data_IF_781232429066
#
_entry.id   IF_781232429066
#
_cell.length_a   1.000
_cell.length_b   1.000
_cell.length_c   1.000
_cell.angle_alpha   90.00
_cell.angle_beta   90.00
_cell.angle_gamma   90.00
#
_symmetry.space_group_name_H-M   'P 1'
#
loop_
_entity.id
_entity.type
_entity.pdbx_description
1 polymer ?
#
# COMPACT_ATOMS: atom_id res chain seq x y z
N UNK A 1 21.75 24.27 8.93
CA UNK A 1 20.67 23.76 7.63
C UNK A 1 20.52 22.06 7.34
N UNK A 2 19.39 21.30 7.48
CA UNK A 2 19.35 20.41 6.66
C UNK A 2 19.68 20.91 5.36
N UNK A 3 20.42 19.62 5.12
CA UNK A 3 20.80 18.98 3.96
C UNK A 3 20.02 17.75 2.97
N UNK A 4 18.93 18.69 2.23
CA UNK A 4 18.30 17.52 1.47
C UNK A 4 19.06 16.22 0.84
N UNK A 5 18.35 15.12 1.28
CA UNK A 5 19.34 13.83 0.16
C UNK A 5 17.58 13.19 -0.13
N UNK A 6 17.76 12.41 -1.06
CA UNK A 6 16.96 11.55 -1.67
C UNK A 6 16.81 9.73 -0.57
N UNK A 7 15.60 9.88 -0.02
CA UNK A 7 15.49 9.16 0.68
C UNK A 7 15.85 7.13 0.15
N UNK A 8 16.31 6.48 0.80
CA UNK A 8 16.75 5.52 -0.15
C UNK A 8 15.18 4.50 -0.25
N UNK A 9 15.32 3.31 -1.18
CA UNK A 9 13.86 2.87 -1.99
C UNK A 9 13.61 2.15 -0.55
N UNK A 10 11.80 1.92 -0.36
CA UNK A 10 11.09 1.10 0.30
C UNK A 10 10.52 0.80 0.08
N UNK A 11 9.46 -0.23 0.71
CA UNK A 11 8.34 -1.35 0.23
C UNK A 11 7.42 -1.17 -0.29
N UNK A 12 7.06 -1.62 -1.47
CA UNK A 12 5.78 -1.48 -1.60
C UNK A 12 4.69 -2.60 -0.86
N UNK A 13 3.30 -2.15 -0.29
CA UNK A 13 2.26 -2.85 -0.09
C UNK A 13 0.74 -2.63 -1.02
N UNK A 14 0.07 -3.38 -1.03
CA UNK A 14 -1.23 -3.00 -1.54
C UNK A 14 -2.43 -4.46 -1.12
N UNK A 15 -3.30 -3.27 -0.52
CA UNK A 15 -4.53 -3.63 -0.54
C UNK A 15 -5.41 -3.56 -1.43
N UNK A 16 -6.17 -5.20 -1.97
CA UNK A 16 -7.11 -5.18 -2.78
C UNK A 16 -8.66 -5.59 -2.48
N UNK A 17 -9.70 -5.51 -2.57
CA UNK A 17 -10.84 -5.60 -2.77
C UNK A 17 -11.26 -6.04 -3.78
N UNK A 18 -12.14 -7.19 -3.56
CA UNK A 18 -12.52 -7.61 -5.23
C UNK A 18 -13.78 -8.41 -4.40
N UNK A 19 -14.52 -8.65 -5.37
CA UNK A 19 -15.66 -9.77 -5.70
C UNK A 19 -15.58 -10.48 -6.83
N UNK A 20 -14.80 -10.54 -7.71
CA UNK A 20 -14.27 -11.48 -8.85
C UNK A 20 -12.76 -11.62 -8.53
N UNK A 21 -13.13 -13.21 -8.41
CA UNK A 21 -11.76 -13.88 -8.17
C UNK A 21 -10.87 -13.30 -9.56
N UNK A 22 -11.19 -13.74 -10.70
CA UNK A 22 -10.42 -13.98 -12.09
C UNK A 22 -9.92 -12.35 -12.01
N UNK A 23 -10.89 -11.41 -11.85
CA UNK A 23 -10.44 -10.15 -11.81
C UNK A 23 -9.15 -9.34 -11.01
N UNK A 24 -9.53 -10.00 -9.85
CA UNK A 24 -8.20 -10.38 -8.92
C UNK A 24 -6.94 -10.13 -9.04
N UNK A 25 -7.24 -11.57 -9.28
CA UNK A 25 -5.33 -12.32 -9.94
C UNK A 25 -4.97 -11.67 -11.31
N UNK A 26 -5.86 -11.28 -12.16
CA UNK A 26 -5.55 -10.97 -13.23
C UNK A 26 -5.07 -9.06 -13.00
N UNK A 27 -5.22 -8.10 -12.31
CA UNK A 27 -5.23 -6.72 -11.66
C UNK A 27 -4.12 -7.30 -10.72
N UNK A 28 -3.60 -8.44 -10.27
CA UNK A 28 -2.21 -8.74 -9.27
C UNK A 28 -1.50 -8.87 -10.29
N UNK A 29 -1.33 -9.86 -11.35
CA UNK A 29 -0.29 -10.15 -12.45
C UNK A 29 -0.20 -8.92 -12.92
N UNK A 30 -0.88 -8.28 -13.47
CA UNK A 30 -0.40 -6.74 -13.95
C UNK A 30 0.36 -6.14 -12.97
N UNK A 31 0.22 -6.44 -12.33
CA UNK A 31 0.69 -5.15 -10.92
C UNK A 31 2.13 -6.34 -10.22
N UNK A 32 2.42 -7.43 -10.28
CA UNK A 32 3.98 -8.00 -10.31
C UNK A 32 4.65 -7.69 -11.89
N UNK A 33 4.21 -8.01 -12.79
CA UNK A 33 4.74 -7.54 -14.36
C UNK A 33 5.74 -6.42 -13.61
N UNK A 34 5.50 -5.10 -12.92
CA UNK A 34 5.45 -3.87 -13.15
C UNK A 34 6.26 -3.44 -12.07
N UNK A 35 5.98 -4.71 -10.76
CA UNK A 35 6.68 -3.97 -9.71
C UNK A 35 7.00 -4.94 -8.79
N UNK A 36 7.59 -6.16 -9.31
CA UNK A 36 8.35 -7.72 -9.36
C UNK A 36 7.12 -8.58 -8.12
N UNK A 37 7.94 -9.43 -7.90
CA UNK A 37 6.76 -10.73 -7.15
C UNK A 37 6.43 -10.17 -5.83
N UNK A 38 5.53 -10.95 -5.69
CA UNK A 38 4.88 -10.58 -4.09
C UNK A 38 6.03 -11.64 -3.01
N UNK A 39 6.82 -10.99 -1.87
CA UNK A 39 6.89 -11.73 -0.94
C UNK A 39 5.66 -12.38 0.14
N UNK A 40 4.92 -11.71 0.78
CA UNK A 40 4.26 -12.17 1.35
C UNK A 40 2.75 -11.98 0.91
N UNK A 41 1.66 -12.50 1.55
CA UNK A 41 0.16 -11.94 0.98
C UNK A 41 -0.79 -12.54 2.46
N UNK A 42 -1.14 -11.60 3.13
CA UNK A 42 -2.28 -12.12 4.12
C UNK A 42 -3.46 -11.94 3.52
N UNK A 43 -4.24 -12.73 3.98
CA UNK A 43 -5.84 -13.30 3.38
C UNK A 43 -6.15 -14.56 2.06
N UNK A 44 -6.97 -14.65 1.60
CA UNK A 44 -8.23 -13.45 1.44
C UNK A 44 -9.13 -13.53 2.84
N UNK A 45 -9.35 -12.73 3.29
CA UNK A 45 -10.24 -12.42 4.76
C UNK A 45 -11.70 -11.73 4.41
N UNK A 46 -12.76 -12.05 4.81
CA UNK A 46 -13.96 -11.40 4.69
C UNK A 46 -13.95 -9.69 5.08
N UNK A 47 -14.21 -8.86 3.90
CA UNK A 47 -14.64 -7.48 4.21
C UNK A 47 -15.42 -6.94 4.50
N UNK A 48 -15.86 -6.75 6.28
CA UNK A 48 -16.96 -7.08 6.73
C UNK A 48 -16.80 -5.60 8.18
N UNK A 49 -15.60 -4.59 7.39
CA UNK A 49 -15.45 -3.20 7.86
C UNK A 49 -16.79 -2.17 7.80
N UNK A 50 -16.79 -2.07 6.47
CA UNK A 50 -17.98 -0.97 6.21
C UNK A 50 -18.75 -1.40 4.57
N UNK A 51 -20.15 -1.10 4.67
CA UNK A 51 -20.91 -1.41 3.84
C UNK A 51 -20.72 -0.56 2.22
N UNK A 52 -19.66 0.78 2.43
CA UNK A 52 -19.69 1.57 1.73
C UNK A 52 -19.50 1.33 0.33
N UNK A 53 -18.54 -0.04 0.10
CA UNK A 53 -18.33 -0.56 -1.41
C UNK A 53 -19.82 -1.59 -2.13
N UNK A 54 -20.24 -1.84 -1.10
CA UNK A 54 -21.62 -3.19 -1.64
C UNK A 54 -22.45 -2.47 -2.78
N UNK A 55 -22.92 -1.33 -2.94
CA UNK A 55 -23.74 -0.48 -4.04
C UNK A 55 -22.70 -0.74 -5.36
N UNK A 56 -21.78 -0.70 -5.50
CA UNK A 56 -20.64 0.14 -6.27
C UNK A 56 -19.76 -1.91 -6.74
N UNK A 57 -19.49 -2.51 -5.88
CA UNK A 57 -18.77 -3.77 -6.21
C UNK A 57 -19.73 -5.18 -6.44
N UNK A 58 -20.88 -4.73 -5.31
CA UNK A 58 -21.53 -6.37 -4.57
C UNK A 58 -21.04 -6.94 -3.78
N UNK A 59 -21.81 -7.93 -3.51
CA UNK A 59 -21.25 -8.71 -2.61
C UNK A 59 -21.23 -10.13 -2.37
N UNK A 60 -20.29 -11.22 -1.64
CA UNK A 60 -19.23 -10.54 -0.67
C UNK A 60 -18.39 -10.26 -0.78
N UNK A 61 -17.84 -9.25 -0.38
CA UNK A 61 -16.18 -8.53 -0.73
C UNK A 61 -15.28 -9.26 0.10
N UNK A 62 -14.12 -9.52 -0.75
CA UNK A 62 -12.89 -10.33 -0.15
C UNK A 62 -11.73 -8.71 -0.40
N UNK A 63 -10.84 -8.86 1.10
CA UNK A 63 -9.94 -7.99 1.32
C UNK A 63 -8.62 -9.33 1.52
N UNK A 64 -7.43 -8.64 0.26
CA UNK A 64 -6.13 -9.43 0.74
C UNK A 64 -4.95 -8.08 1.29
N UNK A 65 -4.14 -8.67 1.80
CA UNK A 65 -2.83 -7.32 1.50
C UNK A 65 -1.82 -8.34 0.91
N UNK A 66 -0.86 -7.33 0.55
CA UNK A 66 0.26 -7.91 -0.47
C UNK A 66 1.53 -6.98 -0.09
N UNK A 67 2.37 -7.74 0.27
CA UNK A 67 4.11 -7.04 0.07
C UNK A 67 5.16 -7.66 -0.43
N UNK A 68 5.26 -6.82 -1.54
CA UNK A 68 6.03 -6.34 -2.34
C UNK A 68 7.88 -6.92 -2.52
N UNK A 69 8.29 -7.84 -2.93
CA UNK A 69 9.97 -8.13 -2.54
C UNK A 69 10.71 -7.34 -3.30
N UNK A 70 10.84 -6.59 -3.91
CA UNK A 70 11.54 -5.62 -4.62
C UNK A 70 11.59 -4.31 -4.21
N UNK A 71 11.87 -3.69 -3.91
CA UNK A 71 12.10 -2.07 -2.99
C UNK A 71 12.29 -1.24 -4.47
N UNK A 72 11.02 -0.24 -4.34
CA UNK A 72 11.01 1.55 -4.84
C UNK A 72 11.22 2.54 -4.64
N UNK A 73 11.52 3.22 -5.70
CA UNK A 73 11.76 4.86 -4.71
C UNK A 73 10.49 5.00 -4.17
N UNK A 74 11.14 6.54 -3.17
CA UNK A 74 10.28 6.75 -2.63
C UNK A 74 9.13 8.05 -2.89
N UNK A 75 9.42 8.19 -3.65
CA UNK A 75 8.29 9.28 -4.44
C UNK A 75 7.78 8.42 -5.63
N UNK A 76 7.55 7.23 -5.77
CA UNK A 76 6.65 6.77 -6.73
C UNK A 76 5.15 7.00 -6.73
N UNK A 77 5.08 6.98 -5.06
CA UNK A 77 3.33 6.37 -4.81
C UNK A 77 2.62 7.02 -5.84
N UNK A 78 2.64 8.56 -6.23
CA UNK A 78 1.56 9.00 -7.16
C UNK A 78 1.69 7.92 -8.72
N UNK A 79 2.32 7.53 -8.96
CA UNK A 79 2.84 6.49 -10.13
C UNK A 79 2.16 5.43 -10.27
N UNK A 80 2.49 4.57 -9.09
CA UNK A 80 2.02 3.60 -8.35
C UNK A 80 0.80 3.90 -8.45
N UNK A 81 -0.14 4.62 -8.17
CA UNK A 81 -2.06 5.30 -7.47
C UNK A 81 -2.51 5.37 -9.32
N UNK A 82 -1.76 6.01 -9.98
CA UNK A 82 -2.75 6.35 -11.49
C UNK A 82 -2.33 4.79 -12.02
N UNK A 83 -1.40 4.21 -11.80
CA UNK A 83 -1.36 2.32 -12.62
C UNK A 83 -2.55 1.84 -11.65
N UNK A 84 -2.26 1.97 -10.38
CA UNK A 84 -3.69 1.33 -10.12
C UNK A 84 -5.39 1.24 -10.00
N UNK A 85 -5.33 2.94 -10.94
CA UNK A 85 -7.06 3.47 -11.47
C UNK A 85 -7.02 2.70 -12.49
N UNK A 86 -5.80 3.06 -13.46
CA UNK A 86 -6.03 2.47 -14.93
C UNK A 86 -6.30 0.12 -14.86
N UNK A 87 -5.80 0.07 -14.11
CA UNK A 87 -6.24 -1.33 -13.85
C UNK A 87 -7.63 -1.35 -13.50
N UNK A 88 -7.86 -0.79 -12.45
CA UNK A 88 -9.59 -0.75 -12.11
C UNK A 88 -10.59 -0.26 -13.25
N UNK A 89 -10.14 0.60 -13.61
CA UNK A 89 -10.92 0.67 -14.67
C UNK A 89 -10.55 0.04 -15.65
N UNK A 90 -10.03 -0.62 -16.14
CA UNK A 90 -9.88 -1.84 -16.99
C UNK A 90 -10.71 -2.82 -16.76
N UNK A 91 -11.20 -3.64 -16.01
CA UNK A 91 -11.89 -4.30 -14.94
C UNK A 91 -12.88 -4.33 -14.49
N UNK A 92 -13.46 -2.64 -15.00
CA UNK A 92 -15.10 -2.11 -14.28
C UNK A 92 -15.60 -3.09 -15.41
N UNK A 93 -16.72 -2.88 -15.05
CA UNK A 93 -18.01 -3.78 -15.84
C UNK A 93 -19.49 -3.14 -15.75
N UNK A 94 -19.85 -2.13 -16.40
CA UNK A 94 -20.88 -1.53 -16.39
C UNK A 94 -20.83 -0.44 -16.01
N UNK A 95 -19.65 0.12 -15.56
CA UNK A 95 -19.28 1.43 -14.92
C UNK A 95 -19.25 0.86 -13.29
N UNK A 96 -19.36 -0.35 -12.70
CA UNK A 96 -18.96 -0.80 -11.97
C UNK A 96 -17.40 -1.40 -11.30
N UNK A 97 -16.93 -0.98 -10.51
CA UNK A 97 -15.16 -1.80 -10.62
C UNK A 97 -15.50 -2.76 -9.53
N UNK A 98 -14.81 -3.89 -10.22
CA UNK A 98 -15.15 -5.11 -9.54
C UNK A 98 -13.73 -5.38 -8.28
N UNK A 99 -12.64 -4.63 -8.49
CA UNK A 99 -11.54 -4.90 -8.21
C UNK A 99 -11.34 -3.27 -7.14
N UNK A 100 -11.39 -2.97 -5.97
CA UNK A 100 -10.02 -1.90 -5.73
C UNK A 100 -8.93 -2.14 -5.09
N UNK A 101 -7.81 -1.06 -5.59
CA UNK A 101 -6.27 -1.29 -4.89
C UNK A 101 -6.30 -0.27 -4.58
N UNK A 102 -5.58 -0.13 -2.78
CA UNK A 102 -4.78 0.33 -2.33
C UNK A 102 -3.54 0.35 -2.43
N UNK A 103 -2.49 1.03 -3.13
CA UNK A 103 -1.48 0.99 -3.06
C UNK A 103 -0.70 2.13 -1.86
N UNK A 104 0.12 1.32 -1.35
CA UNK A 104 0.87 2.45 -0.29
C UNK A 104 2.10 2.15 -0.28
N UNK A 105 3.47 2.50 0.37
CA UNK A 105 4.74 2.59 0.57
C UNK A 105 4.88 2.34 2.63
N UNK A 106 5.71 1.40 2.31
CA UNK A 106 6.12 0.65 4.06
C UNK A 106 7.70 1.50 4.05
N UNK A 107 7.89 1.97 5.13
CA UNK A 107 9.20 2.16 5.46
C UNK A 107 8.89 2.00 6.87
N UNK A 108 10.27 1.36 7.34
CA UNK A 108 10.41 1.55 9.02
C UNK A 108 9.93 2.47 9.78
N UNK A 109 9.62 3.27 9.40
CA UNK A 109 8.73 4.18 9.99
C UNK A 109 6.82 4.90 10.65
N UNK A 110 6.42 3.92 8.91
CA UNK A 110 5.24 4.19 8.91
C UNK A 110 4.53 3.04 7.85
N UNK A 111 3.73 3.52 7.48
CA UNK A 111 2.76 3.33 6.59
C UNK A 111 2.21 4.62 5.72
N UNK A 112 2.31 4.57 4.13
CA UNK A 112 1.47 5.58 3.56
C UNK A 112 0.43 5.37 2.27
N UNK A 113 -0.58 5.26 2.28
CA UNK A 113 -1.79 4.81 1.16
C UNK A 113 -1.25 6.14 0.88
N UNK A 114 -1.65 5.82 -1.03
CA UNK A 114 -2.31 6.49 -1.98
C UNK A 114 -3.33 6.60 -2.35
N UNK A 115 -4.01 8.14 -2.38
CA UNK A 115 -5.43 8.42 -2.63
C UNK A 115 -6.02 9.92 -3.10
N UNK A 116 -6.98 9.81 -4.45
CA UNK A 116 -6.98 11.23 -5.31
C UNK A 116 -8.13 11.86 -4.44
N UNK A 117 -8.31 11.27 -3.41
CA UNK A 117 -9.38 12.21 -2.17
C UNK A 117 -8.75 13.06 -1.41
N UNK A 118 -8.87 14.61 -1.47
CA UNK A 118 -8.06 15.15 -0.27
C UNK A 118 -8.89 15.02 0.95
N UNK A 119 -8.11 15.54 2.19
CA UNK A 119 -8.15 15.57 3.44
C UNK A 119 -7.66 16.65 4.20
N UNK A 120 -8.22 16.48 5.60
CA UNK A 120 -6.78 17.20 6.08
C UNK A 120 -5.74 16.49 6.87
N UNK A 121 -5.83 15.77 7.01
CA UNK A 121 -4.59 14.35 7.24
C UNK A 121 -3.69 14.23 5.97
N UNK A 122 -4.29 14.64 4.83
CA UNK A 122 -3.67 14.27 3.34
C UNK A 122 -2.87 15.12 2.82
N UNK A 123 -1.31 14.63 2.50
CA UNK A 123 -0.24 16.07 2.07
C UNK A 123 -0.13 15.00 0.58
N UNK A 124 -0.56 16.07 -0.08
CA UNK A 124 -0.38 16.64 -1.77
C UNK A 124 1.38 15.58 -2.10
N UNK A 125 0.84 14.69 -3.16
CA UNK A 125 2.16 14.32 -3.53
C UNK A 125 2.78 14.63 -5.41
N UNK A 126 1.85 15.03 -5.76
CA UNK A 126 1.32 15.56 -7.09
C UNK A 126 1.22 14.70 -8.14
N UNK A 127 0.25 15.27 -9.06
CA UNK A 127 -1.03 14.07 -10.06
C UNK A 127 -1.95 14.22 -9.64
N UNK A 128 -2.90 14.98 -8.43
CA UNK A 128 -3.91 14.81 -8.36
C UNK A 128 -3.82 13.57 -6.95
N UNK A 129 -2.48 13.36 -7.01
CA UNK A 129 -2.12 11.63 -5.88
C UNK A 129 -2.37 12.79 -4.22
N UNK A 130 -2.68 12.09 -3.46
CA UNK A 130 -2.47 12.70 -1.82
C UNK A 130 -1.77 11.10 -1.32
N UNK A 131 -0.70 11.27 0.01
CA UNK A 131 -0.16 10.53 0.71
C UNK A 131 -1.40 10.52 2.20
N UNK A 132 -1.75 9.20 2.70
CA UNK A 132 -2.83 9.09 3.98
C UNK A 132 -1.74 8.72 4.88
N UNK A 133 -0.77 9.26 5.69
CA UNK A 133 -0.66 9.01 6.66
C UNK A 133 -1.02 7.52 7.03
N UNK A 134 -1.02 6.42 7.66
CA UNK A 134 -2.15 5.52 7.64
C UNK A 134 -1.38 4.88 9.21
N UNK A 135 -0.54 4.45 9.19
CA UNK A 135 0.31 3.98 10.71
C UNK A 135 1.76 4.19 10.90
N UNK A 136 1.93 4.63 11.91
CA UNK A 136 3.31 4.86 12.19
C UNK A 136 3.86 3.53 13.14
N UNK A 137 4.84 3.64 13.00
CA UNK A 137 5.85 2.57 14.41
C UNK A 137 6.00 2.88 15.67
N UNK A 138 6.02 2.47 16.19
CA UNK A 138 5.71 3.01 18.06
C UNK A 138 6.00 2.01 18.80
N UNK A 139 7.26 1.85 19.31
CA UNK A 139 6.82 0.62 20.29
C UNK A 139 6.82 -0.84 19.89
N UNK A 140 7.85 -1.39 19.03
CA UNK A 140 8.14 -2.37 18.37
C UNK A 140 6.80 -2.56 17.42
N UNK A 141 5.93 -2.15 17.04
CA UNK A 141 4.77 -2.74 16.17
C UNK A 141 4.39 -1.01 15.17
N UNK A 142 3.67 -1.10 14.07
CA UNK A 142 2.90 -0.17 13.56
C UNK A 142 1.98 0.11 14.13
N UNK A 143 1.43 0.93 14.68
CA UNK A 143 0.03 1.68 15.33
C UNK A 143 -0.75 2.60 14.23
N UNK A 144 -2.28 2.20 14.81
CA UNK A 144 -2.79 3.18 13.94
C UNK A 144 -2.79 4.81 14.37
N UNK A 145 -3.08 5.29 13.65
CA UNK A 145 -3.84 6.64 14.00
C UNK A 145 -5.03 6.70 14.28
N UNK A 146 -6.12 8.10 14.56
CA UNK A 146 -7.27 8.20 14.56
C UNK A 146 -8.15 8.05 13.71
N UNK A 147 -7.59 8.27 12.03
CA UNK A 147 -7.96 8.22 10.85
C UNK A 147 -7.61 6.90 9.69
N UNK A 148 -6.97 5.92 10.90
CA UNK A 148 -6.37 4.75 9.93
C UNK A 148 -7.82 3.61 9.75
N UNK A 149 -7.42 3.47 8.36
CA UNK A 149 -9.14 2.16 8.09
C UNK A 149 -9.36 1.50 8.97
N UNK A 150 -10.36 0.71 9.59
CA UNK A 150 -10.40 -0.76 10.24
C UNK A 150 -9.70 -1.24 9.70
N UNK A 151 -9.70 -1.78 8.31
CA UNK A 151 -8.72 -3.06 7.93
C UNK A 151 -7.61 -2.97 8.14
N UNK A 152 -6.87 -1.46 7.79
CA UNK A 152 -5.30 -1.35 7.97
C UNK A 152 -5.07 -1.67 9.00
N UNK A 153 -5.66 -1.16 10.13
CA UNK A 153 -5.30 -1.18 11.80
C UNK A 153 -6.05 -2.35 12.59
N UNK A 154 -6.00 -3.07 11.83
CA UNK A 154 -5.80 -4.64 12.70
C UNK A 154 -4.70 -5.47 13.26
N UNK A 155 -5.12 -5.97 14.36
CA UNK A 155 -3.65 -6.70 14.50
C UNK A 155 -2.93 -7.81 13.91
N UNK A 156 -3.76 -8.12 12.82
CA UNK A 156 -3.03 -9.44 12.42
C UNK A 156 -1.99 -8.04 11.17
N UNK A 157 -2.84 -7.04 10.23
CA UNK A 157 -2.63 -6.44 9.24
C UNK A 157 -0.85 -6.02 10.06
N UNK A 158 -0.94 -5.23 11.15
CA UNK A 158 -0.04 -4.67 11.29
C UNK A 158 0.91 -5.74 11.70
N UNK A 159 1.08 -7.14 12.63
CA UNK A 159 1.44 -7.98 12.59
C UNK A 159 2.36 -8.73 10.99
N UNK A 160 1.85 -8.51 10.32
CA UNK A 160 1.77 -8.49 8.85
C UNK A 160 2.87 -7.65 8.40
N UNK A 161 2.81 -6.54 8.65
CA UNK A 161 3.51 -5.18 8.10
C UNK A 161 4.93 -5.35 9.31
N UNK A 162 4.46 -5.70 10.44
CA UNK A 162 5.62 -5.44 11.57
C UNK A 162 6.96 -6.61 11.11
N UNK A 163 6.32 -7.92 10.53
CA UNK A 163 7.33 -9.02 10.36
C UNK A 163 8.18 -8.07 8.56
N UNK A 164 7.68 -6.86 8.57
CA UNK A 164 8.43 -6.70 6.86
C UNK A 164 9.66 -6.10 7.43
N UNK A 165 9.74 -5.56 8.70
CA UNK A 165 10.55 -4.31 9.31
C UNK A 165 12.13 -4.45 9.12
N UNK A 166 12.65 -5.77 9.16
CA UNK A 166 14.36 -6.16 9.49
C UNK A 166 14.87 -6.08 8.34
N UNK A 167 13.97 -6.05 6.90
CA UNK A 167 14.79 -6.38 5.75
C UNK A 167 15.00 -4.83 5.37
N UNK A 168 14.20 -3.93 5.52
CA UNK A 168 14.15 -2.55 5.21
C UNK A 168 15.21 -1.73 6.31
N UNK A 169 15.48 -1.78 7.63
CA UNK A 169 16.24 -1.41 8.38
C UNK A 169 17.74 -1.91 7.30
N UNK A 170 18.01 -3.19 7.62
CA UNK A 170 19.48 -3.33 6.60
C UNK A 170 19.71 -3.00 5.57
N UNK A 171 18.76 -2.85 4.51
CA UNK A 171 18.92 -1.56 3.18
C UNK A 171 19.61 -0.43 3.52
N UNK A 172 18.80 0.45 4.67
CA UNK A 172 19.25 1.49 5.24
C UNK A 172 20.79 1.39 5.84
N UNK A 173 21.47 0.19 6.14
CA UNK A 173 22.53 0.09 7.38
C UNK A 173 23.70 0.05 5.65
N UNK A 174 23.32 -0.56 5.10
CA UNK A 174 24.23 -0.71 3.66
C UNK A 174 24.59 0.34 2.70
N UNK A 175 24.80 1.58 2.75
CA UNK A 175 26.18 2.39 2.67
C UNK A 175 26.92 2.71 4.10
N UNK A 176 28.20 1.78 3.35
CA UNK A 176 28.96 2.63 4.32
C UNK A 176 29.31 4.32 4.09
N UNK A 177 29.07 5.09 4.32
CA UNK A 177 29.67 6.43 4.31
C UNK A 177 31.10 6.18 4.52
N UNK A 178 31.81 6.81 4.09
CA UNK A 178 33.21 6.43 3.43
C UNK A 178 34.12 6.49 4.46
N UNK A 179 34.61 4.97 4.88
CA UNK A 179 35.51 4.84 5.62
C UNK A 179 36.45 6.02 4.55
N UNK A 180 37.26 6.73 5.72
CA UNK A 180 38.56 7.53 5.41
C UNK A 180 38.88 8.11 3.90
N UNK A 181 39.12 9.39 3.51
CA UNK A 181 40.19 10.30 3.88
C UNK A 181 40.18 11.50 4.00
#
# INVERSE_FOLDING_TARGET
MSKPEIPPPVLLVLGVLHTDEAAAEAALAAFVERFGPVERMLGPLPFDCTDYYDAEMGTPITRRFLLFRDPVSADCLPEVKLFTNAIEERFASDGKRRVNQDPGLLTPVNLVLATGKPRHQRIYLGQGIYGDLTLVYHTGAYQPLPWTYRDWGSEEVRAFLTRARPRMTRALQGTPQDKEM
#
